data_IF_889609037735
#
_entry.id   IF_889609037735
#
_cell.length_a   1.000
_cell.length_b   1.000
_cell.length_c   1.000
_cell.angle_alpha   90.00
_cell.angle_beta   90.00
_cell.angle_gamma   90.00
#
_symmetry.space_group_name_H-M   'P 1'
#
loop_
_entity.id
_entity.type
_entity.pdbx_description
1 polymer ?
#
# COMPACT_ATOMS: atom_id res chain seq x y z
N UNK A 1 30.69 -0.92 -9.73
CA UNK A 1 29.75 -0.05 -8.97
C UNK A 1 28.23 -0.40 -8.99
N UNK A 2 27.48 -1.48 -8.31
CA UNK A 2 26.46 -1.74 -8.55
C UNK A 2 25.16 -1.20 -8.33
N UNK A 3 24.27 -0.70 -8.57
CA UNK A 3 23.59 -0.20 -8.52
C UNK A 3 22.36 -1.45 -8.58
N UNK A 4 21.91 -1.91 -8.12
CA UNK A 4 20.83 -3.05 -8.01
C UNK A 4 19.70 -2.28 -8.34
N UNK A 5 18.97 -1.82 -9.60
CA UNK A 5 17.54 -1.69 -9.76
C UNK A 5 16.83 -2.61 -9.38
N UNK A 6 15.93 -2.08 -8.32
CA UNK A 6 15.30 -3.53 -7.38
C UNK A 6 13.88 -3.43 -9.03
N UNK A 7 13.92 -4.67 -9.10
CA UNK A 7 13.03 -5.25 -9.89
C UNK A 7 11.77 -5.28 -9.50
N UNK A 8 10.73 -4.28 -9.34
CA UNK A 8 9.52 -4.20 -8.96
C UNK A 8 8.76 -5.19 -9.24
N UNK A 9 8.31 -6.73 -8.76
CA UNK A 9 7.59 -7.41 -9.53
C UNK A 9 6.09 -6.96 -9.03
N UNK A 10 5.19 -6.78 -10.16
CA UNK A 10 4.00 -6.32 -10.06
C UNK A 10 2.65 -7.46 -9.76
N UNK A 11 1.89 -7.76 -8.72
CA UNK A 11 1.26 -8.78 -8.30
C UNK A 11 -0.13 -8.16 -8.32
N UNK A 12 -0.95 -8.71 -9.27
CA UNK A 12 -2.31 -8.22 -9.27
C UNK A 12 -3.58 -9.04 -9.13
N UNK A 13 -5.11 -9.28 -9.22
CA UNK A 13 -5.95 -9.92 -9.42
C UNK A 13 -5.86 -9.75 -10.93
N UNK A 14 -6.50 -10.73 -11.76
CA UNK A 14 -6.89 -11.43 -12.83
C UNK A 14 -7.34 -10.19 -13.85
N UNK A 15 -7.49 -8.85 -13.57
CA UNK A 15 -8.19 -7.82 -14.23
C UNK A 15 -7.32 -7.54 -15.40
N UNK A 16 -8.00 -7.04 -16.92
CA UNK A 16 -7.14 -6.80 -17.98
C UNK A 16 -6.19 -5.47 -18.04
N UNK A 17 -6.52 -4.38 -17.31
CA UNK A 17 -5.97 -3.15 -17.39
C UNK A 17 -4.37 -3.43 -17.04
N UNK A 18 -4.08 -4.36 -15.82
CA UNK A 18 -3.21 -4.28 -14.87
C UNK A 18 -2.01 -5.25 -16.36
N UNK A 19 -2.23 -6.17 -16.83
CA UNK A 19 -2.38 -6.63 -17.96
C UNK A 19 -1.08 -5.51 -19.46
N UNK A 20 -1.82 -4.84 -19.90
CA UNK A 20 -1.41 -3.71 -20.38
C UNK A 20 -0.63 -2.67 -19.89
N UNK A 21 -0.80 -2.67 -18.71
CA UNK A 21 -0.03 -1.56 -17.80
C UNK A 21 0.91 -2.31 -17.48
N UNK A 22 1.42 -3.65 -17.08
CA UNK A 22 2.83 -4.38 -16.88
C UNK A 22 3.82 -4.73 -18.10
N UNK A 23 2.89 -4.62 -19.43
CA UNK A 23 3.33 -4.84 -20.76
C UNK A 23 4.05 -3.25 -20.97
N UNK A 24 3.25 -2.52 -21.01
CA UNK A 24 4.05 -1.09 -21.30
C UNK A 24 4.67 -0.66 -20.73
N UNK A 25 5.22 -0.91 -19.40
CA UNK A 25 5.72 -0.59 -18.25
C UNK A 25 7.43 -1.53 -18.16
N UNK A 26 7.12 -2.87 -19.41
CA UNK A 26 8.16 -4.00 -19.29
C UNK A 26 8.25 -4.69 -17.75
N UNK A 27 7.31 -4.88 -16.88
CA UNK A 27 7.91 -5.19 -15.45
C UNK A 27 7.28 -6.52 -15.39
N UNK A 28 7.59 -7.56 -14.79
CA UNK A 28 7.47 -9.04 -14.66
C UNK A 28 5.82 -8.63 -13.69
N UNK A 29 4.99 -9.30 -13.80
CA UNK A 29 3.31 -9.49 -13.71
C UNK A 29 2.98 -10.84 -13.24
N UNK A 30 3.00 -11.00 -11.99
CA UNK A 30 1.76 -12.21 -11.59
C UNK A 30 0.52 -12.22 -11.46
N UNK A 31 -0.47 -13.25 -11.65
CA UNK A 31 -1.83 -12.87 -12.07
C UNK A 31 -2.69 -13.96 -11.13
N UNK A 32 -2.74 -13.51 -10.04
CA UNK A 32 -3.66 -13.92 -9.05
C UNK A 32 -5.49 -14.29 -9.00
N UNK A 33 -5.21 -15.23 -9.67
CA UNK A 33 -6.29 -16.05 -10.35
C UNK A 33 -7.27 -16.61 -9.17
N UNK A 34 -8.07 -16.24 -8.19
CA UNK A 34 -8.43 -17.10 -7.17
C UNK A 34 -8.89 -18.12 -7.47
N UNK A 35 -9.94 -18.36 -9.00
CA UNK A 35 -11.03 -19.51 -9.27
C UNK A 35 -9.85 -20.45 -10.13
N UNK A 36 -8.49 -20.12 -10.56
CA UNK A 36 -7.73 -20.94 -11.52
C UNK A 36 -6.17 -21.06 -10.56
N UNK A 37 -5.69 -20.48 -10.05
CA UNK A 37 -4.10 -20.55 -9.78
C UNK A 37 -4.26 -20.35 -7.61
N UNK A 38 -5.51 -20.38 -7.22
CA UNK A 38 -5.77 -19.94 -5.51
C UNK A 38 -5.19 -18.67 -5.29
N UNK A 39 -5.36 -19.01 -4.55
CA UNK A 39 -5.46 -17.20 -3.49
C UNK A 39 -3.60 -16.87 -3.45
N UNK A 40 -2.83 -18.17 -3.06
CA UNK A 40 -1.40 -18.11 -3.43
C UNK A 40 -0.16 -18.72 -4.77
N UNK A 41 0.52 -17.15 -4.89
CA UNK A 41 1.43 -17.68 -6.08
C UNK A 41 3.06 -17.50 -5.30
N UNK A 42 3.49 -18.71 -5.89
CA UNK A 42 4.90 -18.86 -5.49
C UNK A 42 5.48 -18.96 -3.82
N UNK A 43 4.25 -19.28 -3.43
CA UNK A 43 4.13 -19.41 -1.73
C UNK A 43 4.57 -18.19 -1.10
N UNK A 44 4.68 -17.29 -1.54
CA UNK A 44 4.96 -15.88 -0.99
C UNK A 44 3.81 -14.57 -1.48
N UNK A 45 3.42 -14.68 -2.34
CA UNK A 45 2.20 -14.01 -3.06
C UNK A 45 1.29 -13.84 -2.63
N UNK A 46 0.62 -14.02 -1.18
CA UNK A 46 -0.92 -14.14 -1.27
C UNK A 46 -1.46 -12.79 -1.16
N UNK A 47 -2.86 -13.17 -1.85
CA UNK A 47 -3.97 -11.86 -2.16
C UNK A 47 -4.64 -11.22 -1.02
N UNK A 48 -4.63 -12.81 -0.17
CA UNK A 48 -5.60 -12.04 1.31
C UNK A 48 -4.83 -11.21 2.11
N UNK A 49 -2.80 -11.42 1.79
CA UNK A 49 -2.64 -10.34 3.23
C UNK A 49 -2.91 -9.17 2.70
N UNK A 50 -3.00 -9.09 1.18
CA UNK A 50 -3.52 -8.00 0.70
C UNK A 50 -4.73 -7.10 0.77
N UNK A 51 -5.50 -7.91 0.62
CA UNK A 51 -6.76 -7.91 1.11
C UNK A 51 -7.35 -7.47 2.89
N UNK A 52 -6.93 -7.78 3.63
CA UNK A 52 -6.43 -8.07 4.91
C UNK A 52 -5.73 -6.76 5.18
N UNK A 53 -4.33 -6.34 4.88
CA UNK A 53 -4.12 -5.02 4.80
C UNK A 53 -4.80 -3.80 4.79
N UNK A 54 -6.12 -4.05 3.61
CA UNK A 54 -6.61 -3.41 2.98
C UNK A 54 -7.64 -3.04 3.77
N UNK A 55 -8.24 -4.05 4.47
CA UNK A 55 -9.64 -4.07 5.29
C UNK A 55 -8.93 -3.16 6.88
N UNK A 56 -7.76 -3.64 7.34
CA UNK A 56 -7.50 -2.91 8.19
C UNK A 56 -7.19 -1.58 7.98
N UNK A 57 -6.54 -1.31 6.75
CA UNK A 57 -6.36 0.61 7.06
C UNK A 57 -7.73 1.20 6.49
N UNK A 58 -8.90 0.68 5.55
CA UNK A 58 -10.20 1.29 5.68
C UNK A 58 -10.72 1.12 7.19
N UNK A 59 -11.06 0.02 8.15
CA UNK A 59 -11.36 -0.22 9.11
C UNK A 59 -10.60 1.26 10.01
N UNK A 60 -9.81 1.22 10.17
CA UNK A 60 -8.69 2.19 10.79
C UNK A 60 -8.82 3.54 10.18
N UNK A 61 -9.12 3.81 9.17
CA UNK A 61 -9.61 5.29 8.31
C UNK A 61 -10.75 5.47 8.66
N UNK A 62 -11.65 4.79 8.91
CA UNK A 62 -13.33 4.99 9.45
C UNK A 62 -13.58 5.63 10.87
N UNK A 63 -12.41 5.64 11.61
CA UNK A 63 -12.48 6.58 13.05
C UNK A 63 -12.08 8.19 12.45
N UNK A 64 -11.85 8.57 11.46
CA UNK A 64 -11.72 9.92 10.72
C UNK A 64 -13.08 9.91 10.17
N UNK A 65 -13.35 11.46 10.71
CA UNK A 65 -15.02 11.74 10.09
C UNK A 65 -14.62 12.45 8.82
N UNK A 66 -13.88 12.23 8.13
CA UNK A 66 -13.35 13.27 6.89
C UNK A 66 -11.61 13.10 7.19
N UNK A 67 -10.68 12.34 5.74
CA UNK A 67 -9.59 12.47 5.97
C UNK A 67 -9.12 13.33 5.06
N UNK A 68 -8.76 14.14 5.68
CA UNK A 68 -8.21 15.88 4.83
C UNK A 68 -7.15 14.88 3.77
N UNK A 69 -7.39 14.59 2.55
CA UNK A 69 -6.35 14.19 1.46
C UNK A 69 -5.20 14.74 1.09
N UNK A 70 -4.87 16.36 1.75
CA UNK A 70 -3.60 17.14 2.04
C UNK A 70 -2.70 15.94 2.76
N UNK A 71 -3.21 15.37 3.92
CA UNK A 71 -2.50 15.09 4.95
C UNK A 71 -2.18 13.21 4.80
N UNK A 72 -2.68 12.80 3.64
CA UNK A 72 -2.79 11.22 3.40
C UNK A 72 -1.38 10.27 4.41
N UNK A 73 -0.44 10.99 3.78
CA UNK A 73 0.68 10.44 3.95
C UNK A 73 1.27 10.28 5.63
N UNK A 74 0.46 11.10 6.02
CA UNK A 74 0.52 11.48 7.59
C UNK A 74 -0.35 10.13 8.47
N UNK A 75 -1.78 10.00 7.69
CA UNK A 75 -2.18 8.77 8.27
C UNK A 75 -1.93 7.77 7.70
N UNK A 76 -1.65 7.67 6.58
CA UNK A 76 -0.55 6.33 6.58
C UNK A 76 0.90 5.52 7.12
N UNK A 77 1.61 6.77 7.42
CA UNK A 77 2.91 6.49 8.35
C UNK A 77 2.48 6.07 9.73
N UNK A 78 1.01 7.07 10.33
CA UNK A 78 0.62 6.36 11.76
C UNK A 78 0.19 5.16 11.16
N UNK A 79 -0.76 4.96 10.23
CA UNK A 79 -1.11 3.76 10.25
C UNK A 79 -0.20 2.74 10.00
N UNK A 80 1.12 2.18 9.29
CA UNK A 80 2.14 1.86 9.02
C UNK A 80 2.54 1.72 10.47
N UNK A 81 3.05 2.26 11.63
CA UNK A 81 3.46 2.49 12.56
C UNK A 81 2.69 1.49 13.53
N UNK A 82 1.55 1.67 13.73
CA UNK A 82 0.41 0.93 14.48
C UNK A 82 0.19 -0.63 14.04
N UNK A 83 0.27 -1.05 12.71
CA UNK A 83 0.53 -2.19 12.53
C UNK A 83 1.73 -2.86 12.32
N UNK A 84 2.86 -1.83 12.55
CA UNK A 84 4.53 -2.97 13.57
C UNK A 84 3.97 -3.18 14.84
N UNK A 85 3.34 -2.39 15.30
CA UNK A 85 3.26 -2.66 16.68
C UNK A 85 2.35 -3.35 17.48
N UNK A 86 1.10 -3.42 16.81
CA UNK A 86 0.19 -4.45 16.58
C UNK A 86 -0.95 -3.77 17.42
N UNK A 87 -1.05 -2.69 17.00
CA UNK A 87 -1.96 -1.69 17.34
C UNK A 87 -1.54 -1.29 19.16
N UNK A 88 -0.82 -1.76 20.03
CA UNK A 88 -0.76 -1.17 21.03
C UNK A 88 -0.60 0.57 21.18
N UNK A 89 -1.13 1.02 21.50
CA UNK A 89 -1.55 2.37 21.85
C UNK A 89 -1.11 3.04 22.86
N UNK A 90 0.12 2.58 23.69
CA UNK A 90 0.64 2.60 24.40
C UNK A 90 1.31 4.15 24.32
N UNK A 91 1.15 4.97 25.81
CA UNK A 91 1.88 6.27 25.70
C UNK A 91 2.74 6.68 25.22
N UNK A 92 4.04 5.54 24.88
CA UNK A 92 5.30 5.75 24.50
C UNK A 92 5.25 5.56 23.15
N UNK A 93 4.13 4.09 22.31
CA UNK A 93 3.96 4.52 20.82
C UNK A 93 3.82 5.32 20.63
N UNK A 94 2.63 6.19 20.82
CA UNK A 94 1.90 7.88 20.63
C UNK A 94 3.13 8.49 20.20
N UNK A 95 4.50 8.75 21.69
CA UNK A 95 4.97 9.76 21.04
C UNK A 95 6.10 9.50 20.16
N UNK A 96 6.39 7.84 20.16
CA UNK A 96 7.14 7.67 18.92
C UNK A 96 6.59 7.99 17.53
N UNK A 97 5.38 7.43 17.30
CA UNK A 97 4.42 8.26 15.79
C UNK A 97 5.01 9.77 15.61
N UNK A 98 4.66 10.38 16.51
CA UNK A 98 4.82 12.42 16.62
C UNK A 98 5.85 12.78 15.92
N UNK A 99 6.87 11.60 16.84
CA UNK A 99 8.39 11.80 16.48
C UNK A 99 8.68 11.48 14.97
N UNK A 100 8.27 10.25 14.46
CA UNK A 100 8.51 9.69 13.12
C UNK A 100 8.05 10.89 12.14
N UNK A 101 6.27 11.05 12.40
CA UNK A 101 5.92 11.49 11.54
C UNK A 101 6.55 12.92 10.88
N UNK A 102 6.71 13.87 12.09
CA UNK A 102 7.33 14.97 12.49
C UNK A 102 8.62 15.45 11.47
N UNK A 103 9.36 14.11 11.36
CA UNK A 103 10.65 14.24 10.82
C UNK A 103 10.60 13.45 9.52
N UNK A 104 9.95 13.34 8.96
CA UNK A 104 9.45 12.48 7.87
C UNK A 104 9.37 13.50 6.64
N UNK A 105 10.16 14.23 5.87
CA UNK A 105 9.96 14.71 4.68
C UNK A 105 8.93 13.85 3.85
N UNK A 106 7.60 14.21 4.01
CA UNK A 106 6.57 13.39 2.85
C UNK A 106 6.52 14.52 1.23
N UNK A 107 6.89 13.41 0.65
CA UNK A 107 7.63 13.68 -0.74
C UNK A 107 5.90 13.44 -1.82
N UNK A 108 4.96 12.83 -1.41
CA UNK A 108 3.84 12.50 -1.84
C UNK A 108 3.07 13.78 -2.22
N UNK A 109 2.93 14.38 -3.41
CA UNK A 109 2.13 15.37 -3.90
C UNK A 109 0.81 15.04 -3.79
N UNK A 110 -0.51 16.02 -3.17
CA UNK A 110 -1.29 15.89 -4.13
C UNK A 110 -1.89 15.70 -5.01
N UNK A 111 -1.34 16.39 -5.72
CA UNK A 111 -0.80 15.68 -7.85
C UNK A 111 -0.74 14.80 -7.90
N UNK A 112 0.16 13.72 -7.40
CA UNK A 112 0.26 12.47 -7.82
C UNK A 112 -0.74 11.46 -7.44
N UNK A 113 -1.29 11.53 -6.37
CA UNK A 113 -2.45 10.78 -6.29
C UNK A 113 -3.78 10.73 -7.24
N UNK A 114 -3.75 12.37 -7.94
CA UNK A 114 -4.96 12.90 -8.21
C UNK A 114 -4.87 12.52 -9.85
N UNK A 115 -3.42 12.08 -10.07
CA UNK A 115 -3.04 11.69 -11.44
C UNK A 115 -3.34 10.19 -11.94
N UNK A 116 -3.37 9.68 -11.03
CA UNK A 116 -4.46 8.43 -11.03
C UNK A 116 -5.54 8.45 -11.75
N UNK A 117 -5.83 9.06 -12.70
CA UNK A 117 -7.44 8.64 -13.94
C UNK A 117 -7.16 7.22 -13.68
N UNK A 118 -7.60 6.29 -13.02
CA UNK A 118 -8.01 4.86 -13.02
C UNK A 118 -9.51 5.45 -13.78
N UNK A 119 -9.51 5.70 -15.13
CA UNK A 119 -10.91 5.30 -15.94
C UNK A 119 -11.10 3.94 -15.46
N UNK A 120 -12.49 3.60 -14.64
CA UNK A 120 -13.24 2.65 -14.48
C UNK A 120 -13.82 2.69 -15.61
#
# INVERSE_FOLDING_TARGET
>A
MWIMKLRNILCTDAWRAYMTYAKEKGMEHYRINTSKTGHVIKGIYHIQNVNGYHARLSQWMNHFKGVATKYLDHYLAWFQFLEMKGFDATTSNIKEVFVRTSLCEHHLKNEDIRQLNLTI
#
